data_IF_094861104120
#
_entry.id   IF_094861104120
#
_cell.length_a   1.000
_cell.length_b   1.000
_cell.length_c   1.000
_cell.angle_alpha   90.00
_cell.angle_beta   90.00
_cell.angle_gamma   90.00
#
_symmetry.space_group_name_H-M   'P 1'
#
loop_
_entity.id
_entity.type
_entity.pdbx_description
1 polymer ?
#
# COMPACT_ATOMS: atom_id res chain seq x y z
N UNK A 1 21.86 -64.53 18.46
CA UNK A 1 20.80 -63.18 18.69
C UNK A 1 20.78 -62.23 17.40
N UNK A 2 19.05 -62.43 17.29
CA UNK A 2 18.91 -61.84 15.75
C UNK A 2 18.88 -59.68 16.27
N UNK A 3 19.67 -59.01 15.17
CA UNK A 3 19.44 -57.59 15.58
C UNK A 3 18.38 -57.18 14.52
N UNK A 4 17.57 -56.89 14.27
CA UNK A 4 16.66 -55.82 13.44
C UNK A 4 17.03 -54.95 13.66
N UNK A 5 17.90 -54.55 12.51
CA UNK A 5 18.13 -52.78 12.62
C UNK A 5 16.62 -52.10 11.17
N UNK A 6 16.20 -51.61 11.95
CA UNK A 6 15.41 -50.41 11.22
C UNK A 6 15.12 -48.78 10.54
N UNK A 7 14.70 -48.25 9.62
CA UNK A 7 14.85 -47.15 9.49
C UNK A 7 13.71 -46.62 9.50
N UNK A 8 13.53 -45.19 9.80
CA UNK A 8 12.20 -44.46 9.91
C UNK A 8 12.07 -44.23 8.59
N UNK A 9 10.60 -43.62 8.71
CA UNK A 9 9.85 -43.64 7.14
C UNK A 9 10.20 -42.71 6.87
N UNK A 10 10.54 -42.42 5.37
CA UNK A 10 11.40 -40.96 4.52
C UNK A 10 10.45 -39.47 4.92
N UNK A 11 11.58 -38.86 5.57
CA UNK A 11 10.93 -37.24 5.87
C UNK A 11 10.61 -36.92 4.30
N UNK A 12 9.08 -36.36 4.41
CA UNK A 12 8.69 -35.47 3.56
C UNK A 12 7.39 -34.10 3.84
N UNK A 13 7.68 -32.98 2.72
CA UNK A 13 6.64 -32.19 3.53
C UNK A 13 5.95 -31.57 2.37
N UNK A 14 4.63 -31.08 2.92
CA UNK A 14 4.11 -30.55 1.59
C UNK A 14 3.62 -29.01 2.04
N UNK A 15 3.56 -27.89 1.23
CA UNK A 15 2.59 -26.67 1.24
C UNK A 15 1.55 -27.04 1.61
N UNK A 16 1.12 -26.50 2.47
CA UNK A 16 -0.35 -26.67 2.31
C UNK A 16 -1.65 -25.29 2.88
N UNK A 17 -0.93 -24.18 3.33
CA UNK A 17 -1.57 -23.18 3.01
C UNK A 17 -0.63 -22.05 2.54
N UNK A 18 -0.45 -20.80 1.87
CA UNK A 18 -0.19 -19.45 1.66
C UNK A 18 -0.45 -18.48 1.78
N UNK A 19 -0.33 -17.88 2.06
CA UNK A 19 -0.97 -16.18 2.49
C UNK A 19 0.28 -15.14 1.39
N UNK A 20 0.02 -14.80 0.59
CA UNK A 20 0.55 -13.61 -0.32
C UNK A 20 0.87 -12.10 0.38
N UNK A 21 1.42 -11.34 0.12
CA UNK A 21 1.67 -10.03 0.65
C UNK A 21 0.84 -8.99 0.62
N UNK A 22 -0.09 -8.43 1.74
CA UNK A 22 -0.84 -7.28 1.38
C UNK A 22 -0.98 -6.35 0.78
N UNK A 23 0.14 -5.66 0.68
CA UNK A 23 0.47 -4.25 0.58
C UNK A 23 2.22 -4.32 -0.08
N UNK A 24 1.97 -3.39 -1.27
CA UNK A 24 3.84 -3.97 -1.81
C UNK A 24 4.89 -3.51 -0.98
N UNK A 25 5.71 -4.25 -1.14
CA UNK A 25 6.64 -4.33 -0.25
C UNK A 25 7.20 -4.38 1.54
N UNK A 26 5.55 -4.79 1.81
CA UNK A 26 5.20 -5.15 3.39
C UNK A 26 6.02 -6.80 3.48
N UNK A 27 5.79 -7.23 4.87
CA UNK A 27 6.31 -8.22 4.84
C UNK A 27 5.20 -9.33 5.93
N UNK A 28 3.92 -9.18 5.26
CA UNK A 28 2.63 -9.72 5.71
C UNK A 28 2.92 -11.16 4.97
N UNK A 29 3.58 -12.02 4.24
CA UNK A 29 3.49 -13.02 3.42
C UNK A 29 3.40 -14.11 4.75
N UNK A 30 2.93 -15.11 4.76
CA UNK A 30 3.49 -16.91 5.12
C UNK A 30 3.29 -17.99 4.21
N UNK A 31 3.44 -18.82 4.79
CA UNK A 31 3.68 -20.03 4.25
C UNK A 31 3.47 -21.34 5.38
N UNK A 32 2.68 -21.97 5.27
CA UNK A 32 2.38 -23.01 6.23
C UNK A 32 2.38 -24.49 5.42
N UNK A 33 3.45 -25.38 6.48
CA UNK A 33 3.85 -26.66 5.90
C UNK A 33 3.35 -28.12 6.92
N UNK A 34 3.62 -28.71 6.08
CA UNK A 34 2.94 -30.05 6.76
C UNK A 34 4.04 -31.33 6.83
N UNK A 35 4.34 -31.93 7.34
CA UNK A 35 5.19 -33.02 7.71
C UNK A 35 5.15 -34.71 8.43
N UNK A 36 5.41 -34.88 7.05
CA UNK A 36 5.54 -37.05 7.31
C UNK A 36 6.67 -37.68 7.36
N UNK A 37 6.64 -38.84 8.04
CA UNK A 37 7.70 -39.27 8.06
C UNK A 37 9.08 -38.91 8.76
N UNK A 38 10.09 -39.65 8.66
CA UNK A 38 11.51 -38.96 9.25
C UNK A 38 11.28 -39.33 10.67
N UNK A 39 11.82 -38.78 11.73
CA UNK A 39 11.89 -39.09 13.20
C UNK A 39 11.30 -37.43 13.99
N UNK A 40 9.76 -37.51 14.86
CA UNK A 40 9.27 -36.01 15.21
C UNK A 40 10.55 -36.03 15.87
N UNK A 41 10.43 -34.59 17.30
CA UNK A 41 9.56 -33.58 16.40
C UNK A 41 10.36 -32.86 15.49
N UNK A 42 9.75 -32.26 14.14
CA UNK A 42 10.01 -31.14 13.39
C UNK A 42 10.14 -30.04 13.68
N UNK A 43 10.80 -29.66 12.68
CA UNK A 43 11.52 -27.66 12.98
C UNK A 43 11.65 -27.18 11.33
N UNK A 44 11.09 -26.30 11.57
CA UNK A 44 10.78 -25.80 9.74
C UNK A 44 11.52 -23.87 9.78
N UNK A 45 12.16 -23.88 8.63
CA UNK A 45 12.82 -22.86 8.53
C UNK A 45 12.70 -22.04 6.76
N UNK A 46 12.76 -20.98 7.00
CA UNK A 46 12.30 -20.49 5.64
C UNK A 46 13.59 -19.46 4.84
N UNK A 47 15.11 -19.92 5.62
CA UNK A 47 15.89 -19.34 5.35
C UNK A 47 17.63 -20.14 5.50
N UNK A 48 17.37 -21.64 5.76
CA UNK A 48 17.84 -22.37 5.78
C UNK A 48 18.95 -22.41 7.10
N UNK A 49 18.60 -21.57 7.89
CA UNK A 49 20.06 -21.21 8.93
C UNK A 49 18.91 -21.29 10.37
N UNK A 50 17.67 -20.49 10.69
CA UNK A 50 17.22 -20.43 11.48
C UNK A 50 15.89 -21.67 12.03
N UNK A 51 16.11 -22.26 12.80
CA UNK A 51 14.91 -23.73 12.70
C UNK A 51 13.92 -23.32 13.78
N UNK A 52 12.75 -23.13 14.19
CA UNK A 52 11.15 -23.33 14.59
C UNK A 52 10.61 -24.30 14.70
N UNK A 53 9.84 -24.30 15.37
CA UNK A 53 9.28 -25.53 15.83
C UNK A 53 7.24 -25.60 15.32
N UNK A 54 7.31 -23.81 14.85
CA UNK A 54 6.23 -23.77 14.51
C UNK A 54 6.19 -24.10 12.69
N UNK A 55 4.64 -25.00 12.68
CA UNK A 55 5.14 -24.98 10.52
C UNK A 55 4.31 -23.60 10.19
N UNK A 56 4.11 -22.85 10.88
CA UNK A 56 3.63 -21.33 10.23
C UNK A 56 4.82 -20.71 9.98
N UNK A 57 5.65 -20.50 8.72
CA UNK A 57 6.61 -19.22 8.22
C UNK A 57 5.91 -17.83 8.16
N UNK A 58 5.82 -17.14 9.12
CA UNK A 58 5.38 -15.59 8.88
C UNK A 58 6.48 -14.65 8.69
N UNK A 59 6.02 -13.38 8.49
CA UNK A 59 6.57 -12.21 8.34
C UNK A 59 7.45 -12.49 6.78
N UNK A 60 7.34 -13.02 5.73
CA UNK A 60 7.96 -13.18 4.49
C UNK A 60 7.34 -11.75 3.74
N UNK A 61 8.61 -11.43 2.82
CA UNK A 61 8.23 -10.89 1.52
C UNK A 61 7.69 -11.71 0.70
N UNK A 62 7.58 -10.49 -0.85
CA UNK A 62 7.45 -11.39 -1.72
C UNK A 62 8.72 -11.61 -2.28
N UNK A 63 8.71 -13.16 -2.79
CA UNK A 63 9.51 -13.71 -3.41
C UNK A 63 10.02 -15.40 -3.49
N UNK A 64 10.50 -15.82 -3.58
CA UNK A 64 10.69 -17.48 -4.00
C UNK A 64 11.39 -17.64 -2.42
N UNK A 65 10.72 -18.65 -1.97
CA UNK A 65 11.29 -19.22 -0.86
C UNK A 65 11.82 -21.13 -0.92
N UNK A 66 13.22 -21.05 -0.53
CA UNK A 66 12.92 -22.89 -0.28
C UNK A 66 13.24 -23.24 1.27
N UNK A 67 11.84 -23.15 1.55
CA UNK A 67 11.53 -23.45 3.25
C UNK A 67 11.78 -25.37 3.28
N UNK A 68 12.04 -24.79 4.76
CA UNK A 68 13.35 -26.60 4.90
C UNK A 68 12.75 -26.93 6.16
N UNK A 69 12.12 -28.39 6.38
CA UNK A 69 11.63 -28.95 7.11
C UNK A 69 13.13 -30.26 7.62
N UNK A 70 13.15 -30.01 8.91
CA UNK A 70 14.49 -31.11 9.97
C UNK A 70 13.51 -31.78 10.90
N UNK A 71 14.01 -32.90 10.43
CA UNK A 71 13.92 -33.62 11.24
C UNK A 71 14.66 -34.02 12.94
N UNK A 72 13.82 -34.43 14.29
CA UNK A 72 15.43 -34.62 15.47
C UNK A 72 16.71 -35.38 15.08
N UNK A 73 16.19 -35.90 14.07
CA UNK A 73 17.80 -36.97 13.34
C UNK A 73 19.13 -35.96 12.66
N UNK A 74 18.09 -34.64 12.04
CA UNK A 74 18.21 -33.76 11.25
C UNK A 74 18.55 -34.25 9.74
N UNK A 75 17.88 -35.09 9.44
CA UNK A 75 17.43 -35.48 8.24
C UNK A 75 16.60 -33.63 7.46
N UNK A 76 16.77 -33.60 5.94
CA UNK A 76 16.18 -32.04 5.74
C UNK A 76 14.80 -32.66 4.50
N UNK A 77 14.24 -31.88 4.41
CA UNK A 77 13.13 -32.09 3.11
C UNK A 77 13.28 -30.19 2.64
N UNK A 78 13.09 -29.77 1.48
CA UNK A 78 12.74 -28.84 1.09
C UNK A 78 11.87 -29.07 0.45
N UNK A 79 10.70 -27.77 0.64
CA UNK A 79 9.25 -27.63 -0.70
C UNK A 79 9.32 -26.11 -0.75
N UNK A 80 9.28 -25.78 -1.56
CA UNK A 80 9.29 -24.26 -3.03
C UNK A 80 8.38 -23.61 -2.35
N UNK A 81 8.40 -22.17 -2.32
CA UNK A 81 7.21 -21.26 -1.96
C UNK A 81 7.44 -20.20 -2.75
N UNK A 82 6.38 -19.30 -3.45
CA UNK A 82 6.15 -18.40 -4.01
C UNK A 82 5.29 -17.25 -3.53
N UNK A 83 5.68 -16.42 -2.72
CA UNK A 83 4.79 -15.00 -2.11
C UNK A 83 4.89 -14.65 -3.38
N UNK A 84 3.68 -13.87 -3.57
CA UNK A 84 3.83 -12.83 -4.22
C UNK A 84 2.88 -11.29 -3.34
N UNK A 85 3.12 -10.26 -4.48
CA UNK A 85 2.53 -8.91 -3.69
C UNK A 85 1.60 -8.53 -4.77
N UNK A 86 0.35 -7.40 -4.70
CA UNK A 86 0.03 -6.53 -5.43
C UNK A 86 1.41 -5.70 -5.64
N UNK A 87 0.98 -5.30 -7.43
CA UNK A 87 1.29 -3.99 -7.65
C UNK A 87 1.55 -2.49 -6.88
N UNK A 88 2.53 -2.00 -7.15
CA UNK A 88 2.80 -0.85 -5.89
C UNK A 88 1.50 0.18 -6.23
N UNK A 89 0.90 0.98 -5.31
CA UNK A 89 -0.33 1.61 -4.93
C UNK A 89 -0.18 2.94 -5.62
N UNK A 90 -0.60 3.45 -6.63
CA UNK A 90 -0.25 4.80 -7.29
C UNK A 90 -1.12 6.10 -7.45
N UNK A 91 -1.57 6.79 -6.78
CA UNK A 91 -2.25 7.67 -6.51
C UNK A 91 -1.45 8.80 -8.12
N UNK A 92 -2.90 8.82 -8.23
CA UNK A 92 -2.76 10.13 -9.95
C UNK A 92 -3.67 10.97 -9.93
N UNK A 93 -3.59 12.78 -10.46
CA UNK A 93 -4.60 13.43 -10.40
C UNK A 93 -4.72 13.62 -11.90
N UNK A 94 -5.68 13.04 -12.26
CA UNK A 94 -7.07 13.26 -13.31
C UNK A 94 -7.41 14.55 -13.84
N UNK A 95 -7.41 15.45 -12.91
CA UNK A 95 -7.58 17.08 -13.41
C UNK A 95 -7.98 17.93 -12.08
N UNK A 96 -7.41 19.39 -12.37
CA UNK A 96 -7.34 20.32 -11.41
C UNK A 96 -8.01 21.37 -11.38
N UNK A 97 -8.81 21.92 -10.77
CA UNK A 97 -9.21 23.56 -11.22
C UNK A 97 -9.06 24.46 -9.73
N UNK A 98 -8.12 25.44 -10.38
CA UNK A 98 -8.19 26.50 -9.17
C UNK A 98 -9.46 27.29 -8.74
N UNK A 99 -8.67 28.22 -7.75
CA UNK A 99 -10.30 29.12 -7.46
C UNK A 99 -9.82 30.05 -8.34
N UNK A 100 -11.40 31.12 -8.98
CA UNK A 100 -11.65 31.35 -10.17
C UNK A 100 -11.42 33.16 -9.68
N UNK A 101 -11.84 33.32 -8.62
CA UNK A 101 -11.48 35.05 -7.94
C UNK A 101 -10.62 34.45 -6.59
N UNK A 102 -10.22 35.65 -5.70
CA UNK A 102 -9.38 35.58 -4.42
C UNK A 102 -10.91 35.44 -3.41
N UNK A 103 -10.24 34.39 -2.95
CA UNK A 103 -11.09 34.55 -1.49
C UNK A 103 -12.35 33.59 -1.55
N UNK A 104 -12.28 32.98 -2.55
CA UNK A 104 -13.03 31.75 -2.91
C UNK A 104 -13.22 30.70 -2.74
N UNK A 105 -13.61 29.77 -2.96
CA UNK A 105 -13.63 28.48 -2.82
C UNK A 105 -14.21 27.50 -3.91
N UNK A 106 -13.62 27.75 -5.01
CA UNK A 106 -14.03 27.10 -6.61
C UNK A 106 -13.60 26.33 -6.39
N UNK A 107 -12.34 25.71 -6.21
CA UNK A 107 -11.53 24.58 -6.48
C UNK A 107 -11.71 23.34 -6.32
N UNK A 108 -11.31 22.51 -7.38
CA UNK A 108 -11.44 21.28 -7.13
C UNK A 108 -10.44 20.40 -8.08
N UNK A 109 -10.36 19.03 -7.35
CA UNK A 109 -9.42 17.98 -7.68
C UNK A 109 -10.27 16.70 -8.50
N UNK A 110 -10.21 16.16 -8.73
CA UNK A 110 -10.25 14.91 -9.53
C UNK A 110 -9.25 13.72 -9.46
N UNK A 111 -9.10 13.03 -8.24
CA UNK A 111 -8.32 11.73 -8.30
C UNK A 111 -8.46 10.33 -9.23
N UNK A 112 -7.72 9.54 -9.30
CA UNK A 112 -7.39 8.46 -10.15
C UNK A 112 -6.31 7.64 -9.03
N UNK A 113 -6.39 6.53 -8.81
CA UNK A 113 -5.45 5.26 -8.91
C UNK A 113 -4.96 4.11 -9.80
N UNK A 114 -3.87 3.42 -9.51
CA UNK A 114 -3.62 2.10 -10.21
C UNK A 114 -2.57 1.46 -9.22
N UNK A 115 -3.04 -0.02 -9.42
CA UNK A 115 -1.67 -0.98 -8.78
C UNK A 115 -2.47 -1.11 -7.40
N UNK A 116 -1.95 -1.50 -6.52
CA UNK A 116 -3.07 -2.32 -5.24
C UNK A 116 -3.70 -3.01 -5.60
N UNK A 117 -4.88 -3.12 -4.63
CA UNK A 117 -6.10 -3.98 -4.72
C UNK A 117 -7.41 -3.11 -5.14
N UNK A 118 -7.53 -2.87 -6.12
CA UNK A 118 -8.91 -2.39 -5.90
C UNK A 118 -10.25 -3.19 -5.28
N UNK A 119 -11.42 -2.41 -4.68
CA UNK A 119 -11.65 -1.07 -5.39
C UNK A 119 -11.20 0.11 -4.34
N UNK A 120 -10.60 1.49 -5.06
CA UNK A 120 -9.88 2.48 -3.65
C UNK A 120 -11.03 3.33 -3.59
N UNK A 121 -10.29 3.67 -2.08
CA UNK A 121 -10.84 4.93 -1.45
C UNK A 121 -10.14 6.13 -0.78
N UNK A 122 -10.35 7.42 -1.29
CA UNK A 122 -10.00 8.82 -1.08
C UNK A 122 -10.24 9.60 0.25
N UNK A 123 -9.32 10.08 0.55
CA UNK A 123 -9.38 10.72 1.58
C UNK A 123 -8.96 12.47 1.80
N UNK A 124 -8.82 13.46 1.96
CA UNK A 124 -8.47 14.74 1.81
C UNK A 124 -8.55 15.47 3.08
N UNK A 125 -8.59 14.70 3.92
CA UNK A 125 -8.50 15.15 5.66
C UNK A 125 -7.20 13.40 6.04
N UNK A 126 -7.56 12.45 5.45
CA UNK A 126 -6.58 11.28 5.15
C UNK A 126 -7.35 10.57 6.67
N UNK A 127 -8.68 10.85 6.91
CA UNK A 127 -9.56 9.36 8.24
C UNK A 127 -10.61 9.68 7.20
N UNK A 128 -11.75 10.39 6.93
CA UNK A 128 -12.81 10.24 5.70
C UNK A 128 -12.69 9.77 4.68
N UNK A 129 -12.78 8.28 4.40
CA UNK A 129 -12.55 7.82 2.96
C UNK A 129 -13.68 7.53 2.37
N UNK A 130 -13.76 7.88 1.36
CA UNK A 130 -15.45 7.87 -0.20
C UNK A 130 -14.54 7.18 -1.03
N UNK A 131 -15.72 6.15 -1.90
CA UNK A 131 -15.29 5.93 -2.77
C UNK A 131 -15.02 6.95 -4.08
N UNK A 132 -15.48 8.27 -3.72
CA UNK A 132 -16.12 9.47 -4.57
C UNK A 132 -14.47 9.87 -4.84
N UNK A 133 -13.65 10.23 -5.87
CA UNK A 133 -12.74 10.72 -6.23
C UNK A 133 -12.98 12.16 -6.45
N UNK A 134 -13.86 12.76 -6.17
CA UNK A 134 -13.83 14.25 -6.55
C UNK A 134 -14.16 14.90 -5.54
N UNK A 135 -12.90 15.88 -5.56
CA UNK A 135 -13.30 17.06 -4.14
C UNK A 135 -13.49 18.30 -4.55
N UNK A 136 -14.21 18.67 -4.17
CA UNK A 136 -14.57 20.17 -5.56
C UNK A 136 -14.98 21.10 -3.41
N UNK A 137 -15.29 22.52 -4.01
CA UNK A 137 -15.14 23.75 -3.10
C UNK A 137 -13.90 23.68 -1.88
N UNK A 138 -12.93 23.44 -3.15
CA UNK A 138 -11.54 23.72 -1.75
C UNK A 138 -11.21 25.20 -2.12
N UNK A 139 -10.53 26.06 -0.97
CA UNK A 139 -9.93 27.34 -0.97
C UNK A 139 -8.89 27.17 -1.76
N UNK A 140 -7.82 28.20 -1.73
CA UNK A 140 -6.69 28.11 -1.97
C UNK A 140 -5.54 27.64 -1.03
N UNK A 141 -5.22 26.47 -1.36
CA UNK A 141 -4.29 26.44 -0.08
C UNK A 141 -3.66 24.25 -0.93
N UNK A 142 -2.68 24.04 0.32
CA UNK A 142 -1.60 22.84 -0.09
C UNK A 142 -2.74 21.63 0.90
N UNK A 143 -3.06 20.85 -0.17
CA UNK A 143 -3.70 19.46 0.50
C UNK A 143 -2.52 18.02 0.06
N UNK A 144 -3.45 17.39 1.31
CA UNK A 144 -2.98 15.67 0.90
C UNK A 144 -4.12 15.11 0.54
N UNK A 145 -4.11 14.37 -0.33
CA UNK A 145 -5.36 13.65 -0.66
C UNK A 145 -4.28 12.14 -0.18
N UNK A 146 -4.98 11.16 0.60
CA UNK A 146 -4.73 9.96 0.79
C UNK A 146 -5.47 8.97 0.15
N UNK A 147 -4.95 7.98 -0.99
CA UNK A 147 -5.92 6.72 -1.34
C UNK A 147 -5.16 5.33 -0.50
N UNK A 148 -6.33 4.79 -0.27
CA UNK A 148 -6.57 3.51 0.36
C UNK A 148 -7.03 2.52 -0.61
N UNK A 149 -6.38 1.49 -0.75
CA UNK A 149 -6.97 0.42 -1.51
C UNK A 149 -7.79 -0.66 -0.52
N UNK A 150 -8.10 -1.94 -1.49
CA UNK A 150 -9.13 -2.87 -0.65
C UNK A 150 -8.34 -3.74 0.56
N UNK A 151 -7.08 -3.76 0.39
CA UNK A 151 -5.81 -4.35 1.48
C UNK A 151 -5.93 -3.21 2.94
N UNK A 152 -6.51 -1.82 2.85
CA UNK A 152 -5.91 -1.18 3.65
C UNK A 152 -4.73 -0.57 2.77
N UNK A 153 -3.96 -0.71 2.00
CA UNK A 153 -2.28 0.04 1.61
C UNK A 153 -2.80 1.01 1.72
N UNK A 154 -2.12 2.72 2.12
CA UNK A 154 -1.79 3.73 2.30
C UNK A 154 -0.95 4.27 0.82
N UNK A 155 -1.57 5.05 0.58
CA UNK A 155 -0.49 6.14 -0.18
C UNK A 155 -0.92 7.72 -0.28
N UNK A 156 -0.14 8.53 -0.72
CA UNK A 156 -0.48 10.13 -0.51
C UNK A 156 -0.08 10.91 -1.98
N UNK A 157 -0.88 11.77 -2.04
CA UNK A 157 -0.87 13.00 -3.40
C UNK A 157 -0.81 14.18 -2.26
N UNK A 158 0.44 15.20 -2.75
CA UNK A 158 0.56 16.67 -2.41
C UNK A 158 -0.23 17.33 -3.63
N UNK A 159 -1.33 18.24 -3.71
CA UNK A 159 -1.96 18.77 -4.12
C UNK A 159 -1.57 20.41 -4.09
N UNK A 160 -1.65 21.43 -4.64
CA UNK A 160 -1.38 22.37 -4.47
C UNK A 160 -2.54 23.12 -5.50
N UNK A 161 -3.71 23.63 -4.51
CA UNK A 161 -4.39 24.96 -4.93
C UNK A 161 -4.56 26.52 -5.12
N UNK A 162 -4.39 27.21 -6.31
CA UNK A 162 -3.94 28.39 -6.38
C UNK A 162 -5.10 29.21 -6.39
N UNK A 163 -5.07 30.73 -6.09
CA UNK A 163 -6.31 31.37 -6.93
C UNK A 163 -4.86 32.96 -7.09
N UNK A 164 -5.90 34.09 -8.11
CA UNK A 164 -5.59 34.68 -8.61
C UNK A 164 -5.30 35.95 -7.27
N UNK A 165 -4.41 37.22 -7.83
CA UNK A 165 -4.25 37.84 -6.83
C UNK A 165 -5.24 38.63 -6.50
N UNK A 166 -5.38 39.63 -5.61
CA UNK A 166 -6.27 40.89 -5.23
C UNK A 166 -6.53 41.35 -6.50
N UNK A 167 -8.06 41.51 -6.63
CA UNK A 167 -7.99 42.70 -7.87
C UNK A 167 -8.03 43.97 -7.18
N UNK A 168 -7.47 44.82 -7.63
CA UNK A 168 -6.71 46.13 -7.18
C UNK A 168 -6.76 47.21 -8.39
N UNK A 169 -7.36 48.37 -7.74
CA UNK A 169 -8.07 49.57 -8.28
C UNK A 169 -7.57 50.46 -8.27
N UNK A 170 -6.81 51.37 -8.79
CA UNK A 170 -6.15 52.37 -8.63
C UNK A 170 -6.34 53.49 -9.70
N UNK A 171 -7.00 54.86 -9.05
CA UNK A 171 -7.40 56.27 -9.70
C UNK A 171 -5.75 56.70 -10.26
N UNK A 172 -5.64 57.02 -11.24
CA UNK A 172 -4.51 57.14 -11.71
C UNK A 172 -4.79 58.50 -12.58
N UNK A 173 -5.33 59.38 -12.51
CA UNK A 173 -5.75 60.65 -12.80
C UNK A 173 -7.23 61.18 -12.78
N UNK A 174 -7.66 62.03 -11.91
CA UNK A 174 -9.12 62.78 -11.08
C UNK A 174 -8.84 64.51 -12.27
N UNK A 175 -9.63 64.67 -12.87
CA UNK A 175 -9.57 66.29 -13.56
C UNK A 175 -11.02 66.61 -12.61
N UNK A 176 -10.45 67.65 -12.16
CA UNK A 176 -11.38 68.49 -11.40
C UNK A 176 -12.13 69.37 -12.23
N UNK A 177 -13.49 69.75 -12.09
CA UNK A 177 -14.44 70.88 -13.20
C UNK A 177 -13.61 72.08 -12.68
N UNK A 178 -13.17 72.95 -13.48
CA UNK A 178 -12.83 74.63 -14.13
C UNK A 178 -13.52 75.26 -13.14
N UNK A 179 -14.94 75.67 -13.58
CA UNK A 179 -16.03 76.25 -13.53
C UNK A 179 -17.14 75.50 -13.51
N UNK A 180 -17.45 76.11 -12.42
CA UNK A 180 -19.77 75.81 -12.01
C UNK A 180 -19.98 75.57 -13.70
N UNK A 181 -20.12 74.42 -13.95
CA UNK A 181 -21.37 74.04 -15.04
C UNK A 181 -20.51 73.27 -16.12
N UNK A 182 -19.29 73.60 -16.18
CA UNK A 182 -18.15 73.11 -17.36
C UNK A 182 -17.92 71.61 -17.41
N UNK A 183 -17.84 71.07 -18.56
CA UNK A 183 -17.10 69.58 -18.56
C UNK A 183 -16.22 69.74 -19.15
#
# INVERSE_FOLDING_TARGET
>A
LNATITEPAILTATLVNQIDVDCNGASTGSAELSATGGTPPYQYSADGVNFGNSPILGTLNAGTYNLIVRDANNCLFTVNASITEAPALVPTILSQINVDCNGNNTGSVNMGASGGTPPYQYAIDGTNFSPNPNFSNLAAANYTITVRDANNCLQTQAISITQPPVLSLNLTNQTNVDCNGNN
#
